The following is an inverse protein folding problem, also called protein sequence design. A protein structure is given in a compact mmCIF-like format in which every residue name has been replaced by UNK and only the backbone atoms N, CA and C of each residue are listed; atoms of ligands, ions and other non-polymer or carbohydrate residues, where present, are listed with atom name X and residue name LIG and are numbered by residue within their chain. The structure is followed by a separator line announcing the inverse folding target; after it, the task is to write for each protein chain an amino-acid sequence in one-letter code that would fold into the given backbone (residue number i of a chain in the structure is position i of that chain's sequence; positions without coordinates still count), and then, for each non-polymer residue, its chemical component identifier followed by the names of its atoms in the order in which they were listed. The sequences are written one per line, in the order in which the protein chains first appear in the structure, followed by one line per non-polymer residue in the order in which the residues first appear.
data_IF_025690114685
#
_entry.id   IF_025690114685
#
_cell.length_a   1.000
_cell.length_b   1.000
_cell.length_c   1.000
_cell.angle_alpha   90.00
_cell.angle_beta   90.00
_cell.angle_gamma   90.00
#
_symmetry.space_group_name_H-M   'P 1'
#
loop_
_entity.id
_entity.type
_entity.pdbx_description
1 polymer ?
#
# COMPACT_ATOMS: atom_id res chain seq x y z
N UNK A 1 -60.44 -43.70 -27.40
CA UNK A 1 -59.63 -43.58 -26.06
C UNK A 1 -58.58 -42.83 -26.82
N UNK A 2 -58.75 -41.91 -26.11
CA UNK A 2 -57.77 -40.44 -26.20
C UNK A 2 -56.62 -40.62 -25.33
N UNK A 3 -54.87 -41.13 -25.37
CA UNK A 3 -54.12 -41.25 -24.46
C UNK A 3 -53.70 -39.92 -23.87
N UNK A 4 -54.25 -39.04 -23.13
CA UNK A 4 -52.85 -38.14 -22.61
C UNK A 4 -51.91 -38.48 -22.13
N UNK A 5 -50.13 -37.73 -22.73
CA UNK A 5 -49.15 -38.18 -22.19
C UNK A 5 -48.78 -36.86 -21.32
N UNK A 6 -48.72 -38.01 -20.04
CA UNK A 6 -47.79 -36.86 -19.42
C UNK A 6 -46.62 -35.62 -19.66
N UNK A 7 -47.42 -34.60 -19.66
CA UNK A 7 -45.77 -33.45 -19.84
C UNK A 7 -44.92 -33.40 -18.46
N UNK A 8 -43.51 -33.00 -19.17
CA UNK A 8 -43.13 -32.82 -17.91
C UNK A 8 -43.45 -31.49 -16.63
N UNK A 9 -43.49 -32.15 -15.56
CA UNK A 9 -43.92 -31.18 -14.96
C UNK A 9 -43.79 -30.16 -14.49
N UNK A 10 -44.39 -28.90 -13.93
CA UNK A 10 -43.88 -27.41 -14.21
C UNK A 10 -42.84 -27.34 -12.83
N UNK A 11 -41.79 -26.38 -13.22
CA UNK A 11 -40.63 -26.65 -12.07
C UNK A 11 -41.17 -25.77 -10.71
N UNK A 12 -41.05 -26.69 -9.64
CA UNK A 12 -41.79 -25.53 -8.60
C UNK A 12 -40.51 -24.80 -7.54
N UNK A 13 -40.65 -23.53 -8.23
CA UNK A 13 -39.58 -22.48 -7.81
C UNK A 13 -40.04 -22.10 -6.38
N UNK A 14 -41.24 -22.26 -5.94
CA UNK A 14 -41.84 -22.12 -4.12
C UNK A 14 -40.72 -23.60 -3.33
N UNK A 15 -40.60 -24.26 -4.23
CA UNK A 15 -39.44 -25.28 -2.78
C UNK A 15 -38.75 -24.35 -1.83
N UNK A 16 -38.66 -24.92 -0.46
CA UNK A 16 -37.69 -23.90 0.03
C UNK A 16 -36.04 -24.42 -0.20
N UNK A 17 -35.75 -25.69 -1.06
CA UNK A 17 -34.83 -26.06 -0.96
C UNK A 17 -33.99 -25.36 -2.53
N UNK A 18 -35.07 -24.88 -3.51
CA UNK A 18 -34.96 -23.68 -4.59
C UNK A 18 -35.09 -22.54 -4.31
N UNK A 19 -35.80 -21.97 -3.32
CA UNK A 19 -35.58 -20.43 -2.85
C UNK A 19 -34.11 -20.28 -1.89
N UNK A 20 -33.41 -21.00 -1.46
CA UNK A 20 -32.04 -20.85 -0.89
C UNK A 20 -31.26 -20.93 -1.96
N UNK A 21 -31.36 -21.99 -3.13
CA UNK A 21 -30.16 -22.02 -4.39
C UNK A 21 -30.38 -20.39 -5.15
N UNK A 22 -31.84 -19.50 -5.19
CA UNK A 22 -32.01 -18.95 -5.60
C UNK A 22 -31.51 -17.33 -4.39
N UNK A 23 -31.63 -17.57 -3.55
CA UNK A 23 -30.86 -16.62 -2.78
C UNK A 23 -29.48 -16.33 -2.76
N UNK A 24 -28.83 -17.26 -2.47
CA UNK A 24 -27.43 -17.68 -3.23
C UNK A 24 -26.95 -17.10 -4.32
N UNK A 25 -27.15 -17.28 -5.19
CA UNK A 25 -27.49 -16.62 -6.24
C UNK A 25 -27.32 -15.09 -6.36
N UNK A 26 -28.62 -14.74 -6.11
CA UNK A 26 -28.60 -13.20 -5.80
C UNK A 26 -27.79 -12.56 -4.87
N UNK A 27 -27.40 -13.42 -3.62
CA UNK A 27 -26.45 -12.39 -2.96
C UNK A 27 -24.81 -12.47 -3.71
N UNK A 28 -24.38 -13.83 -4.71
CA UNK A 28 -23.64 -13.86 -5.09
C UNK A 28 -23.40 -12.48 -6.34
N UNK A 29 -24.47 -12.15 -7.18
CA UNK A 29 -24.59 -11.20 -7.96
C UNK A 29 -24.92 -9.74 -6.88
N UNK A 30 -25.18 -9.72 -6.30
CA UNK A 30 -25.38 -8.55 -5.34
C UNK A 30 -23.61 -8.00 -4.80
N UNK A 31 -22.78 -9.17 -4.49
CA UNK A 31 -21.50 -9.03 -4.09
C UNK A 31 -21.31 -8.71 -5.67
N UNK A 32 -21.08 -8.92 -6.42
CA UNK A 32 -20.13 -8.78 -7.64
C UNK A 32 -20.45 -7.11 -7.93
N UNK A 33 -21.84 -6.28 -7.54
CA UNK A 33 -21.89 -5.42 -7.81
C UNK A 33 -21.70 -4.39 -7.11
N UNK A 34 -21.63 -4.83 -5.76
CA UNK A 34 -20.82 -4.14 -4.58
C UNK A 34 -19.35 -4.38 -4.79
N UNK A 35 -18.51 -4.77 -5.60
CA UNK A 35 -17.28 -5.21 -5.40
C UNK A 35 -17.01 -3.93 -6.79
N UNK A 36 -17.84 -4.23 -7.58
CA UNK A 36 -17.80 -2.96 -8.61
C UNK A 36 -18.18 -1.64 -8.61
N UNK A 37 -19.02 -1.45 -7.49
CA UNK A 37 -19.20 -0.15 -7.10
C UNK A 37 -18.00 -0.08 -6.10
N UNK A 38 -17.73 -0.43 -5.15
CA UNK A 38 -16.72 -0.47 -4.37
C UNK A 38 -14.94 0.10 -5.35
N UNK A 39 -14.74 -0.87 -6.41
CA UNK A 39 -13.67 -1.03 -7.40
C UNK A 39 -14.23 0.23 -7.91
N UNK A 40 -14.98 1.77 -8.19
CA UNK A 40 -14.78 2.94 -8.62
C UNK A 40 -14.01 4.01 -7.38
N UNK A 41 -13.35 3.50 -6.37
CA UNK A 41 -12.68 4.04 -5.91
C UNK A 41 -11.25 3.70 -5.36
N UNK A 42 -10.48 4.72 -6.03
CA UNK A 42 -9.12 4.33 -6.40
C UNK A 42 -7.72 4.36 -5.68
N UNK A 43 -8.19 4.89 -4.49
CA UNK A 43 -7.67 4.77 -3.10
C UNK A 43 -7.27 3.51 -2.55
N UNK A 44 -8.66 2.58 -2.74
CA UNK A 44 -8.43 1.02 -2.21
C UNK A 44 -7.12 0.17 -3.38
N UNK A 45 -7.09 0.57 -3.45
CA UNK A 45 -6.00 -0.05 -4.70
C UNK A 45 -4.60 0.18 -5.02
N UNK A 46 -4.08 1.21 -4.46
CA UNK A 46 -2.97 1.82 -4.75
C UNK A 46 -2.29 0.56 -3.85
N UNK A 47 -2.55 -0.15 -2.98
CA UNK A 47 -1.59 -1.22 -2.51
C UNK A 47 -1.20 -2.85 -4.03
N UNK A 48 -2.19 -2.69 -4.41
CA UNK A 48 -1.53 -3.48 -5.59
C UNK A 48 -0.53 -2.86 -7.09
N UNK A 49 -0.93 -2.17 -7.06
CA UNK A 49 0.61 -1.45 -8.11
C UNK A 49 1.51 -0.80 -7.66
N UNK A 50 1.54 -0.65 -5.90
CA UNK A 50 2.86 -1.02 -5.03
C UNK A 50 4.36 -2.24 -5.25
N UNK A 51 3.33 -3.37 -6.02
CA UNK A 51 3.95 -4.69 -6.34
C UNK A 51 4.66 -4.64 -7.15
N UNK A 52 4.82 -3.44 -8.35
CA UNK A 52 5.55 -3.34 -9.50
C UNK A 52 6.58 -2.63 -9.25
N UNK A 53 6.96 -1.68 -8.73
CA UNK A 53 8.00 -0.60 -7.97
C UNK A 53 9.00 -1.20 -7.19
N UNK A 54 8.76 -2.82 -6.31
CA UNK A 54 9.70 -3.41 -5.18
C UNK A 54 10.53 -3.79 -6.06
N UNK A 55 11.33 -3.11 -7.15
CA UNK A 55 12.82 -3.48 -7.58
C UNK A 55 13.43 -3.85 -6.17
N UNK A 56 13.95 -4.33 -5.96
CA UNK A 56 14.97 -5.57 -4.77
C UNK A 56 15.78 -3.71 -4.13
N UNK A 57 14.43 -3.98 -2.93
CA UNK A 57 14.78 -3.16 -1.78
C UNK A 57 16.09 -3.49 -0.97
N UNK A 58 17.21 -3.38 -1.30
CA UNK A 58 18.89 -3.99 -0.58
C UNK A 58 18.61 -3.96 0.53
N UNK A 59 18.52 -4.54 1.48
CA UNK A 59 18.30 -4.34 3.36
C UNK A 59 17.40 -3.69 3.96
N UNK A 60 16.18 -3.59 4.32
CA UNK A 60 15.44 -3.33 4.70
C UNK A 60 15.86 -2.47 6.75
N UNK A 61 16.33 -0.53 6.06
CA UNK A 61 16.64 -0.27 7.29
C UNK A 61 15.36 0.04 8.51
N UNK A 62 15.61 -0.67 9.85
CA UNK A 62 14.97 -0.24 10.45
C UNK A 62 15.00 1.40 10.95
N UNK A 63 13.93 2.23 10.89
CA UNK A 63 13.90 3.15 11.06
C UNK A 63 13.23 3.64 12.28
N UNK A 64 12.74 2.40 13.12
CA UNK A 64 11.92 2.35 14.65
C UNK A 64 12.66 3.27 15.18
N UNK A 65 12.07 4.05 16.21
CA UNK A 65 12.53 4.46 17.75
C UNK A 65 12.31 3.49 18.57
N UNK A 66 13.47 3.19 19.72
CA UNK A 66 13.33 2.58 20.83
C UNK A 66 12.43 2.98 21.65
N UNK A 67 12.02 2.43 22.82
CA UNK A 67 11.85 3.20 24.38
C UNK A 67 12.06 4.23 24.76
N UNK A 68 11.15 5.58 24.73
CA UNK A 68 11.56 6.83 24.63
C UNK A 68 12.73 7.15 25.47
N UNK A 69 13.92 7.92 25.40
CA UNK A 69 14.27 8.74 26.44
C UNK A 69 13.31 10.03 26.69
N UNK A 70 13.62 10.96 28.06
CA UNK A 70 12.93 12.15 28.01
C UNK A 70 12.62 12.96 27.08
N UNK A 71 11.74 13.76 27.12
CA UNK A 71 11.69 15.29 26.15
C UNK A 71 12.32 15.97 27.07
N UNK A 72 13.40 16.74 26.54
CA UNK A 72 14.59 17.83 27.14
C UNK A 72 13.60 18.71 27.28
N UNK A 73 13.80 19.98 28.35
CA UNK A 73 13.12 21.24 28.60
C UNK A 73 13.05 22.50 27.67
N UNK A 74 14.31 21.89 26.67
CA UNK A 74 14.87 22.94 25.86
C UNK A 74 14.42 22.91 24.29
N UNK A 75 13.33 21.83 24.08
CA UNK A 75 12.49 21.51 22.55
C UNK A 75 11.98 22.54 22.09
N UNK A 76 12.44 23.11 21.16
CA UNK A 76 12.15 24.09 20.22
C UNK A 76 10.88 23.10 19.03
N UNK A 77 9.44 23.48 19.26
CA UNK A 77 8.73 23.23 18.86
C UNK A 77 8.38 24.12 17.52
N UNK A 78 8.36 23.81 16.39
CA UNK A 78 7.75 24.20 15.14
C UNK A 78 6.83 24.76 15.38
N UNK A 79 6.14 25.79 15.38
CA UNK A 79 4.76 25.93 16.11
C UNK A 79 3.44 25.35 15.14
N UNK A 80 2.72 24.56 15.19
CA UNK A 80 1.66 23.80 14.71
C UNK A 80 1.05 25.59 14.05
N UNK A 81 -0.02 25.50 13.41
CA UNK A 81 -0.34 27.52 12.90
C UNK A 81 -1.48 27.41 13.77
N UNK A 82 -0.80 28.79 14.72
CA UNK A 82 -1.58 29.62 15.32
C UNK A 82 -1.21 29.70 16.96
N UNK A 83 0.27 29.06 17.31
CA UNK A 83 0.45 29.51 18.27
C UNK A 83 2.05 30.14 18.40
N UNK A 84 1.71 31.44 18.96
CA UNK A 84 2.83 32.07 19.08
C UNK A 84 3.46 32.67 20.42
N UNK A 85 4.69 31.93 20.69
CA UNK A 85 6.17 32.39 22.00
C UNK A 85 6.98 33.51 21.79
N UNK A 86 6.39 34.18 22.51
CA UNK A 86 7.81 35.38 22.89
C UNK A 86 9.06 34.91 23.07
N UNK A 87 10.00 34.42 21.99
CA UNK A 87 10.96 34.33 22.15
C UNK A 87 12.56 35.62 21.62
N UNK A 88 13.30 35.51 23.05
CA UNK A 88 14.34 36.60 22.44
C UNK A 88 14.84 36.23 21.35
N UNK A 89 15.50 37.26 20.33
CA UNK A 89 15.82 37.33 19.47
C UNK A 89 17.36 36.79 19.58
N UNK A 90 17.89 35.93 19.25
CA UNK A 90 19.11 35.52 18.79
C UNK A 90 19.88 36.06 18.18
N UNK A 91 20.83 36.85 18.15
CA UNK A 91 21.78 37.73 16.40
C UNK A 91 21.72 36.21 16.20
N UNK A 92 21.07 36.17 14.75
CA UNK A 92 21.56 34.52 13.99
C UNK A 92 22.25 34.89 13.05
N UNK A 93 22.52 35.84 11.90
CA UNK A 93 23.33 36.60 11.30
C UNK A 93 24.94 36.17 11.54
N UNK A 94 25.55 35.74 10.65
CA UNK A 94 26.98 35.95 10.38
C UNK A 94 27.75 34.20 9.65
N UNK A 95 28.64 34.37 9.86
CA UNK A 95 29.40 32.54 8.84
C UNK A 95 28.71 31.46 9.46
N UNK A 96 27.90 30.32 9.18
CA UNK A 96 28.22 29.54 10.14
C UNK A 96 29.68 28.62 10.41
N UNK A 97 29.41 28.41 11.57
CA UNK A 97 30.87 27.98 12.66
C UNK A 97 30.69 26.50 13.22
N UNK A 98 31.71 25.86 13.16
CA UNK A 98 31.93 24.12 13.61
C UNK A 98 30.97 24.16 15.05
N UNK A 99 31.12 25.19 15.59
CA UNK A 99 29.73 25.24 16.87
C UNK A 99 28.94 25.45 16.77
N UNK A 100 28.31 26.09 15.71
CA UNK A 100 26.82 26.01 15.32
C UNK A 100 26.60 24.36 14.71
N UNK A 101 27.38 23.30 14.59
CA UNK A 101 27.23 22.45 13.41
C UNK A 101 27.28 21.12 14.84
N UNK A 102 28.03 21.30 15.94
CA UNK A 102 28.47 20.52 16.84
C UNK A 102 27.07 20.79 18.05
N UNK A 103 26.42 21.79 18.29
CA UNK A 103 25.34 21.76 18.79
C UNK A 103 23.83 21.04 18.28
N UNK A 104 24.04 20.50 16.92
CA UNK A 104 22.79 19.58 16.35
C UNK A 104 23.19 18.31 17.37
N UNK A 105 21.91 17.56 17.51
CA UNK A 105 21.72 16.47 17.92
C UNK A 105 20.94 15.32 16.99
N UNK A 106 21.92 14.56 16.34
CA UNK A 106 20.72 13.39 16.05
C UNK A 106 19.76 12.52 17.37
N UNK A 107 18.41 11.99 16.64
CA UNK A 107 17.27 11.28 16.87
C UNK A 107 16.64 12.25 18.63
N UNK A 108 17.17 13.40 18.32
CA UNK A 108 16.35 14.02 19.47
C UNK A 108 15.50 15.30 18.73
N UNK A 109 14.24 15.85 19.03
CA UNK A 109 13.55 16.86 18.77
C UNK A 109 14.19 17.98 18.37
N UNK A 110 14.07 19.14 17.64
CA UNK A 110 14.29 20.35 17.02
C UNK A 110 14.58 20.68 18.51
N UNK A 111 15.70 21.39 19.17
CA UNK A 111 16.14 22.32 19.98
C UNK A 111 17.00 23.74 19.65
N UNK A 112 16.75 25.02 20.68
CA UNK A 112 16.51 26.20 20.65
C UNK A 112 18.12 26.43 20.92
N UNK A 113 19.27 25.69 20.86
CA UNK A 113 20.67 25.99 20.59
C UNK A 113 20.80 25.02 19.23
N UNK A 114 19.85 24.70 18.14
CA UNK A 114 20.04 24.14 16.82
C UNK A 114 19.37 25.73 15.58
N UNK A 115 18.65 26.49 16.26
CA UNK A 115 18.32 27.26 15.69
C UNK A 115 19.43 28.42 14.94
N UNK A 116 20.96 28.56 15.27
CA UNK A 116 21.60 29.56 14.47
C UNK A 116 22.14 28.40 13.49
N UNK A 117 22.49 27.26 13.40
CA UNK A 117 22.95 26.21 12.37
C UNK A 117 21.74 26.35 11.56
N UNK A 118 20.66 26.14 11.78
CA UNK A 118 19.26 25.97 10.63
C UNK A 118 19.18 27.09 9.97
N UNK A 119 19.23 28.32 10.35
CA UNK A 119 19.06 29.58 9.53
C UNK A 119 19.87 30.05 9.23
N UNK A 120 21.04 30.23 10.02
CA UNK A 120 22.34 30.15 8.65
C UNK A 120 23.01 29.33 7.48
N UNK A 121 22.49 27.93 7.44
CA UNK A 121 21.84 27.43 6.59
C UNK A 121 21.45 28.10 5.20
N UNK A 122 20.61 28.02 5.91
CA UNK A 122 19.20 28.80 5.22
C UNK A 122 19.23 30.04 4.89
N UNK A 123 20.21 30.86 5.26
CA UNK A 123 20.83 32.19 5.06
C UNK A 123 21.70 32.01 3.39
N UNK A 124 22.91 30.77 3.78
CA UNK A 124 23.44 30.56 3.01
C UNK A 124 22.52 30.02 1.59
N UNK A 125 21.41 29.53 1.80
CA UNK A 125 21.08 28.43 0.67
C UNK A 125 20.32 30.27 -0.37
N UNK A 126 19.90 30.66 0.31
CA UNK A 126 18.96 32.37 -0.03
C UNK A 126 20.15 33.23 -0.90
N UNK A 127 21.33 32.96 -0.68
CA UNK A 127 21.97 33.89 -1.18
C UNK A 127 22.89 33.19 -2.08
N UNK A 128 22.93 31.93 -2.11
CA UNK A 128 23.59 31.22 -3.59
C UNK A 128 22.37 30.91 -4.39
N UNK A 129 23.09 31.15 -5.99
CA UNK A 129 22.28 30.66 -6.88
C UNK A 129 21.96 29.23 -7.16
N UNK A 130 20.91 28.77 -7.38
CA UNK A 130 20.56 26.94 -7.91
C UNK A 130 21.69 26.39 -8.48
N UNK A 131 21.97 27.45 -9.83
CA UNK A 131 23.32 26.64 -10.52
C UNK A 131 24.69 26.20 -10.11
N UNK A 132 24.99 27.35 -8.82
CA UNK A 132 26.09 26.87 -7.89
C UNK A 132 25.81 26.17 -7.05
N UNK A 133 24.78 26.30 -6.04
CA UNK A 133 24.25 24.75 -5.21
C UNK A 133 24.51 23.63 -5.95
N UNK A 134 24.26 23.17 -7.47
CA UNK A 134 24.52 22.00 -7.82
C UNK A 134 25.99 21.92 -8.06
N UNK A 135 26.39 22.91 -8.82
CA UNK A 135 28.32 22.77 -8.99
C UNK A 135 28.38 22.33 -7.82
N UNK A 136 28.56 23.03 -6.51
CA UNK A 136 29.25 22.83 -5.18
C UNK A 136 28.90 21.55 -4.23
N UNK A 137 27.84 21.06 -5.02
CA UNK A 137 27.00 19.64 -4.35
C UNK A 137 28.20 18.69 -4.24
N UNK A 138 28.21 17.91 -3.36
CA UNK A 138 28.94 16.65 -3.37
C UNK A 138 28.07 15.14 -4.01
N UNK A 139 27.29 15.95 -4.60
CA UNK A 139 26.57 14.64 -5.48
C UNK A 139 25.45 14.03 -5.19
N UNK A 140 25.03 13.11 -5.53
CA UNK A 140 23.72 12.02 -5.58
C UNK A 140 24.14 11.13 -4.52
N UNK A 141 23.36 11.53 -3.30
CA UNK A 141 23.18 10.65 -1.70
C UNK A 141 22.36 10.04 -1.90
N UNK A 142 22.30 8.56 -0.75
CA UNK A 142 21.31 7.53 -0.37
C UNK A 142 20.69 7.98 0.57
N UNK A 143 19.59 7.39 0.83
CA UNK A 143 19.13 7.32 2.47
C UNK A 143 19.55 6.71 3.42
N UNK A 144 20.32 5.59 3.00
CA UNK A 144 21.25 4.59 3.87
C UNK A 144 22.47 5.37 4.18
N UNK A 145 23.02 6.35 3.88
CA UNK A 145 24.48 7.00 3.67
C UNK A 145 23.80 8.56 5.08
N UNK A 146 22.60 8.96 4.34
CA UNK A 146 22.23 10.10 5.69
C UNK A 146 21.94 9.08 6.94
N UNK A 147 21.15 8.41 6.84
CA UNK A 147 20.58 7.82 8.21
C UNK A 147 21.84 7.11 8.93
N UNK A 148 22.53 6.10 8.31
CA UNK A 148 23.45 5.23 8.93
C UNK A 148 25.36 6.27 9.45
N UNK A 149 25.24 7.45 8.75
CA UNK A 149 26.37 8.36 8.94
C UNK A 149 26.11 10.25 8.97
N UNK A 150 25.06 10.01 9.77
CA UNK A 150 24.75 11.69 10.08
C UNK A 150 25.84 13.02 10.17
N UNK A 151 26.91 11.86 11.09
CA UNK A 151 28.06 12.54 11.35
C UNK A 151 28.84 13.15 10.16
N UNK A 152 28.88 12.23 9.09
CA UNK A 152 29.81 12.65 7.83
C UNK A 152 29.52 13.58 6.95
N UNK A 153 27.84 13.85 6.74
CA UNK A 153 26.98 14.37 5.90
C UNK A 153 26.49 15.90 6.71
N UNK A 154 27.04 16.18 8.19
CA UNK A 154 26.23 17.37 8.83
C UNK A 154 26.71 18.27 8.24
N UNK A 155 25.53 19.54 7.57
CA UNK A 155 26.23 20.81 7.15
C UNK A 155 26.74 20.37 5.15
N UNK A 156 26.87 19.26 4.98
CA UNK A 156 27.23 19.07 3.61
C UNK A 156 26.22 19.00 2.59
N UNK A 157 26.49 19.80 1.36
CA UNK A 157 26.01 20.24 0.28
C UNK A 157 25.35 18.83 -0.26
N UNK A 158 24.12 18.49 -0.46
CA UNK A 158 24.02 17.18 -1.33
C UNK A 158 23.04 17.02 -2.42
N UNK A 159 22.95 16.08 -3.27
CA UNK A 159 21.84 16.12 -4.20
C UNK A 159 21.06 14.83 -3.63
N UNK A 160 19.63 14.98 -3.61
CA UNK A 160 18.49 13.49 -3.89
C UNK A 160 17.59 14.33 -5.08
N UNK A 161 16.94 12.95 -5.04
CA UNK A 161 16.10 13.06 -5.83
C UNK A 161 14.93 11.55 -6.02
N UNK A 162 13.44 11.88 -5.85
CA UNK A 162 12.58 11.28 -5.57
C UNK A 162 11.53 11.75 -5.88
N UNK A 163 10.52 10.91 -4.98
CA UNK A 163 9.02 11.65 -4.80
C UNK A 163 8.25 12.02 -3.99
N UNK A 164 8.10 13.41 -4.07
CA UNK A 164 7.43 14.24 -2.68
C UNK A 164 5.94 13.60 -2.79
N UNK A 165 5.65 13.52 -1.57
CA UNK A 165 3.93 12.88 -1.32
C UNK A 165 3.44 13.47 -0.30
N UNK A 166 4.10 14.99 0.04
CA UNK A 166 3.85 15.90 0.90
C UNK A 166 4.55 16.97 0.91
N UNK A 167 3.88 18.17 1.22
CA UNK A 167 3.95 19.92 0.82
C UNK A 167 3.31 20.58 1.42
N UNK A 168 3.72 21.41 2.00
CA UNK A 168 2.99 22.09 3.32
C UNK A 168 3.68 23.80 4.12
N UNK A 169 3.47 24.67 4.06
CA UNK A 169 3.49 25.95 3.98
C UNK A 169 3.66 25.93 5.69
N UNK A 170 4.75 26.07 6.22
CA UNK A 170 5.05 26.19 7.69
C UNK A 170 5.59 27.57 7.91
N UNK A 171 5.29 28.26 9.43
CA UNK A 171 5.87 29.62 9.38
C UNK A 171 7.17 29.62 10.21
N UNK A 172 8.07 30.19 9.86
CA UNK A 172 9.71 30.22 10.42
C UNK A 172 9.26 30.97 11.71
N UNK A 173 9.85 30.80 12.89
CA UNK A 173 10.39 30.67 14.04
C UNK A 173 10.54 32.87 14.01
N UNK A 174 10.53 33.44 14.88
CA UNK A 174 11.52 34.67 14.62
C UNK A 174 12.83 34.59 14.69
N UNK A 175 13.10 35.43 13.49
CA UNK A 175 14.76 35.74 13.34
C UNK A 175 14.82 36.53 12.79
N UNK A 176 16.05 37.06 12.87
CA UNK A 176 16.80 38.44 12.15
C UNK A 176 17.35 38.15 10.61
N UNK A 177 17.10 37.33 9.88
CA UNK A 177 16.97 37.17 8.48
C UNK A 177 15.97 37.47 7.68
N UNK A 178 14.87 37.55 8.36
CA UNK A 178 13.50 38.10 7.41
C UNK A 178 13.01 36.54 7.03
N UNK A 179 13.20 35.66 6.86
CA UNK A 179 12.59 33.94 6.71
C UNK A 179 11.26 33.74 7.75
N UNK A 180 9.89 34.32 6.95
CA UNK A 180 8.52 34.23 7.41
C UNK A 180 8.33 32.48 7.34
N UNK A 181 8.50 31.97 6.38
CA UNK A 181 7.72 30.91 5.77
C UNK A 181 8.94 30.02 5.14
N UNK A 182 8.22 28.66 5.31
CA UNK A 182 9.16 27.62 4.42
C UNK A 182 8.12 26.33 4.26
N UNK A 183 8.49 25.48 3.61
CA UNK A 183 7.51 24.51 3.39
C UNK A 183 8.37 23.11 3.61
N UNK A 184 7.57 22.59 4.48
CA UNK A 184 8.11 21.44 4.81
C UNK A 184 7.17 20.40 4.02
N UNK A 185 8.19 19.35 3.31
CA UNK A 185 7.83 18.09 2.23
C UNK A 185 8.52 16.55 2.61
N UNK A 186 7.84 15.58 2.08
CA UNK A 186 8.27 14.46 2.67
C UNK A 186 8.65 13.62 1.21
N UNK A 187 9.82 13.64 1.01
CA UNK A 187 9.83 13.44 -0.20
C UNK A 187 10.57 11.59 -0.08
N UNK A 188 10.58 10.53 -0.98
CA UNK A 188 10.71 9.27 -0.46
C UNK A 188 11.30 9.65 -1.60
N UNK A 189 12.50 8.72 -1.30
CA UNK A 189 13.88 9.10 -2.18
C UNK A 189 13.92 7.30 -3.03
N UNK A 190 14.42 7.65 -4.39
CA UNK A 190 14.55 6.46 -5.22
C UNK A 190 15.10 5.11 -4.79
N UNK A 191 15.74 5.24 -4.36
CA UNK A 191 16.60 4.18 -3.44
C UNK A 191 15.84 3.56 -2.12
N UNK A 192 15.46 4.03 -1.47
CA UNK A 192 14.36 4.14 -0.24
C UNK A 192 13.11 4.26 -0.43
N UNK A 193 12.03 3.85 -1.49
CA UNK A 193 10.57 4.30 -1.18
C UNK A 193 9.86 3.89 -0.10
N UNK A 194 10.32 3.57 0.66
CA UNK A 194 9.32 3.24 1.73
C UNK A 194 9.62 4.14 3.37
N UNK A 195 10.69 4.95 2.96
CA UNK A 195 10.78 5.76 4.54
C UNK A 195 11.61 6.64 3.79
N UNK A 196 10.99 8.32 4.33
CA UNK A 196 11.06 9.45 3.99
C UNK A 196 12.13 10.15 4.46
N UNK A 197 12.77 11.26 3.73
CA UNK A 197 13.12 12.20 4.20
C UNK A 197 12.33 13.72 4.08
N UNK A 198 12.94 14.05 5.33
CA UNK A 198 12.02 15.59 5.52
C UNK A 198 12.84 16.49 4.72
N UNK A 199 12.09 17.60 3.99
CA UNK A 199 12.92 18.58 3.31
C UNK A 199 12.18 19.55 3.72
N UNK A 200 13.18 20.78 4.41
CA UNK A 200 12.65 22.21 4.33
C UNK A 200 12.86 22.87 3.25
N UNK A 201 11.84 23.81 2.63
CA UNK A 201 12.40 24.36 1.37
C UNK A 201 12.24 25.52 1.38
N UNK A 202 13.04 26.80 1.32
CA UNK A 202 12.15 27.94 1.08
C UNK A 202 11.68 28.63 0.23
N UNK A 203 11.53 27.81 -1.01
CA UNK A 203 10.53 28.25 -2.52
C UNK A 203 9.78 26.57 -2.80
N UNK A 204 9.32 26.68 -3.45
CA UNK A 204 8.63 25.83 -4.37
C UNK A 204 8.44 26.51 -5.63
N UNK A 205 8.73 25.46 -7.14
CA UNK A 205 8.15 26.28 -8.14
C UNK A 205 6.73 26.53 -8.34
N UNK A 206 6.58 27.51 -9.46
CA UNK A 206 5.20 27.65 -9.50
C UNK A 206 4.30 26.65 -10.41
N UNK A 207 2.95 26.73 -9.30
CA UNK A 207 2.02 25.27 -10.07
C UNK A 207 2.36 24.13 -9.11
N UNK A 208 3.71 23.90 -8.64
CA UNK A 208 3.83 22.46 -7.54
C UNK A 208 2.74 22.78 -6.88
N UNK A 209 1.82 20.98 -6.69
CA UNK A 209 0.94 21.16 -5.80
C UNK A 209 1.53 20.42 -4.27
N UNK A 210 0.70 21.22 -3.54
CA UNK A 210 0.79 21.60 -2.37
C UNK A 210 -0.16 20.40 -1.59
N UNK A 211 -0.15 20.70 -0.55
CA UNK A 211 -1.00 19.48 0.81
C UNK A 211 -0.72 18.17 0.98
N UNK A 212 -1.41 17.27 1.72
CA UNK A 212 -1.30 16.74 3.00
C UNK A 212 -0.84 14.54 1.59
N UNK A 213 -1.28 14.84 0.53
CA UNK A 213 -1.51 13.67 -0.62
C UNK A 213 -0.96 14.76 -2.14
N UNK A 214 0.29 14.45 -2.56
CA UNK A 214 0.76 14.67 -3.80
C UNK A 214 1.75 13.56 -4.24
N UNK A 215 1.86 13.11 -5.41
CA UNK A 215 2.80 12.27 -6.43
C UNK A 215 3.71 13.25 -7.22
N UNK A 216 4.50 13.61 -6.82
CA UNK A 216 5.67 14.48 -7.61
C UNK A 216 6.90 14.03 -7.42
N UNK A 217 7.38 13.69 -9.47
CA UNK A 217 9.01 13.69 -8.79
C UNK A 217 9.92 15.16 -8.78
N UNK A 218 10.52 14.76 -7.92
CA UNK A 218 11.53 15.97 -7.99
C UNK A 218 12.72 15.74 -7.75
N UNK A 219 13.85 16.72 -7.94
CA UNK A 219 15.13 16.68 -7.62
C UNK A 219 15.73 18.00 -6.93
N UNK A 220 16.38 17.71 -6.01
CA UNK A 220 17.11 19.27 -5.14
C UNK A 220 18.41 19.24 -4.53
N UNK A 221 19.09 20.26 -4.62
CA UNK A 221 20.17 20.47 -3.74
C UNK A 221 20.02 20.70 -2.46
N UNK A 222 20.49 20.53 -1.46
CA UNK A 222 20.60 20.94 -0.13
C UNK A 222 21.48 20.39 0.88
N UNK A 223 21.47 20.90 2.24
CA UNK A 223 22.45 20.56 3.16
C UNK A 223 21.67 19.57 4.03
N UNK A 224 22.30 18.79 4.09
CA UNK A 224 21.91 17.51 5.59
C UNK A 224 22.11 18.20 6.68
N UNK A 225 20.95 18.22 7.60
CA UNK A 225 21.14 18.89 8.80
C UNK A 225 20.94 17.91 10.05
N UNK A 226 20.50 16.67 9.90
CA UNK A 226 20.11 16.07 11.22
C UNK A 226 19.15 14.93 10.89
N UNK A 227 19.33 13.93 11.55
CA UNK A 227 18.25 12.86 11.91
C UNK A 227 17.15 13.22 12.99
N UNK A 228 15.84 13.36 12.55
CA UNK A 228 14.79 13.84 13.79
C UNK A 228 13.52 13.03 13.63
N UNK A 229 13.21 12.69 14.62
CA UNK A 229 12.32 11.58 15.69
C UNK A 229 11.03 12.27 14.79
N UNK A 230 10.33 11.98 14.49
CA UNK A 230 8.53 12.01 14.11
C UNK A 230 7.67 10.82 14.35
N UNK A 231 6.78 10.99 14.64
CA UNK A 231 5.50 9.95 14.64
C UNK A 231 4.85 9.30 12.86
N UNK A 232 5.10 8.46 12.90
CA UNK A 232 4.30 7.63 11.77
C UNK A 232 3.28 7.19 12.18
N UNK A 233 2.19 6.64 11.61
CA UNK A 233 0.78 6.17 11.40
C UNK A 233 0.88 5.12 12.40
N UNK A 234 2.19 4.08 12.47
CA UNK A 234 1.94 3.29 13.35
C UNK A 234 2.73 3.38 14.91
N UNK A 235 4.38 4.30 14.28
CA UNK A 235 5.33 3.94 15.30
C UNK A 235 6.04 5.55 15.48
N UNK A 236 6.87 5.49 16.39
CA UNK A 236 7.58 6.48 16.20
C UNK A 236 9.10 6.17 14.95
N UNK A 237 9.48 7.14 14.81
CA UNK A 237 10.47 6.82 13.38
C UNK A 237 11.76 7.91 13.77
N UNK A 238 12.40 7.24 12.87
CA UNK A 238 13.44 9.07 13.13
C UNK A 238 13.61 9.08 11.02
N UNK A 239 13.75 10.15 10.81
CA UNK A 239 13.88 10.62 8.90
C UNK A 239 15.41 11.23 9.22
N UNK A 240 15.91 11.70 8.00
CA UNK A 240 16.95 12.54 7.77
C UNK A 240 16.34 13.53 7.50
N UNK A 241 16.35 14.91 7.60
CA UNK A 241 16.47 16.25 7.23
C UNK A 241 17.10 16.95 6.41
N UNK A 242 16.47 17.69 5.37
CA UNK A 242 17.62 18.29 4.33
C UNK A 242 16.88 19.67 4.24
N UNK A 243 18.17 21.06 4.03
CA UNK A 243 17.54 22.42 3.79
C UNK A 243 17.75 22.55 2.58
N UNK A 244 16.91 22.91 1.91
CA UNK A 244 16.86 23.20 0.43
C UNK A 244 16.32 24.74 0.14
N UNK A 245 17.07 25.05 -0.96
CA UNK A 245 16.32 26.65 -1.98
C UNK A 245 15.36 26.32 -2.35
N UNK A 246 15.18 25.33 -3.20
CA UNK A 246 14.02 25.03 -3.30
C UNK A 246 14.27 23.67 -4.65
N UNK A 247 13.10 23.13 -5.64
CA UNK A 247 13.07 21.95 -6.26
C UNK A 247 13.14 22.22 -7.39
N UNK A 248 13.46 21.01 -7.94
CA UNK A 248 13.68 20.80 -9.53
C UNK A 248 12.34 20.44 -9.99
N UNK A 249 11.64 20.48 -10.14
CA UNK A 249 10.17 19.95 -10.42
C UNK A 249 9.78 19.20 -11.62
N UNK A 250 9.92 17.91 -11.96
CA UNK A 250 9.22 17.25 -13.43
C UNK A 250 7.99 17.06 -13.63
N UNK A 251 6.89 17.65 -13.55
CA UNK A 251 5.04 17.70 -13.79
C UNK A 251 5.31 16.14 -14.19
N UNK A 252 4.59 15.92 -13.27
CA UNK A 252 3.75 14.39 -14.34
C UNK A 252 3.14 14.98 -14.88
N UNK A 253 3.20 13.70 -16.59
CA UNK A 253 1.97 14.02 -17.23
C UNK A 253 0.58 13.65 -16.71
N UNK A 254 -0.10 13.85 -17.05
CA UNK A 254 -1.88 13.72 -16.45
C UNK A 254 -1.36 11.84 -17.03
N UNK A 255 -1.83 11.22 -16.57
CA UNK A 255 -1.74 9.60 -16.62
C UNK A 255 -3.21 9.53 -17.31
N UNK A 256 -3.17 9.35 -18.41
CA UNK A 256 -4.63 9.75 -19.42
C UNK A 256 -5.56 8.01 -18.20
N UNK A 257 -6.52 8.47 -17.30
CA UNK A 257 -6.96 7.25 -16.25
C UNK A 257 -7.35 6.47 -17.58
N UNK A 258 -6.48 4.81 -17.01
CA UNK A 258 -6.57 3.74 -17.59
C UNK A 258 -8.16 3.82 -17.97
N UNK A 259 -8.68 3.57 -19.09
CA UNK A 259 -9.78 3.82 -19.66
C UNK A 259 -10.50 2.41 -18.63
N UNK A 260 -11.82 2.90 -18.40
CA UNK A 260 -12.65 1.49 -17.17
C UNK A 260 -12.53 0.91 -18.49
N UNK A 261 -12.99 -0.56 -17.46
CA UNK A 261 -12.75 -1.81 -18.36
C UNK A 261 -13.84 -1.90 -18.81
N UNK A 262 -13.68 -2.08 -20.24
CA UNK A 262 -14.79 -1.44 -21.08
C UNK A 262 -16.26 -2.44 -20.61
N UNK A 263 -17.75 -2.45 -20.91
CA UNK A 263 -18.95 -3.03 -20.58
C UNK A 263 -18.73 -4.13 -21.12
N UNK A 264 -18.24 -4.30 -22.27
CA UNK A 264 -17.86 -6.03 -22.84
C UNK A 264 -17.32 -6.67 -22.06
N UNK A 265 -16.19 -6.02 -21.39
CA UNK A 265 -14.78 -6.98 -20.45
C UNK A 265 -15.61 -7.65 -18.98
N UNK A 266 -16.56 -6.62 -18.33
CA UNK A 266 -17.34 -6.79 -17.47
C UNK A 266 -18.68 -7.88 -17.47
N UNK A 267 -19.20 -7.71 -18.84
CA UNK A 267 -20.52 -8.85 -19.18
C UNK A 267 -18.90 -10.34 -19.61
N UNK A 268 -17.99 -9.87 -19.99
CA UNK A 268 -17.40 -11.41 -20.76
C UNK A 268 -17.03 -11.86 -18.98
N UNK A 269 -16.57 -11.48 -18.27
CA UNK A 269 -16.32 -11.73 -16.61
C UNK A 269 -17.61 -12.83 -16.26
N UNK A 270 -18.54 -11.80 -16.13
CA UNK A 270 -19.78 -12.17 -15.44
C UNK A 270 -20.49 -13.60 -16.10
N UNK A 271 -20.54 -13.93 -17.92
CA UNK A 271 -20.71 -14.69 -18.38
C UNK A 271 -20.04 -16.06 -17.91
N UNK A 272 -18.55 -15.79 -17.97
CA UNK A 272 -17.56 -17.15 -17.59
C UNK A 272 -18.09 -17.28 -15.83
N UNK A 273 -18.26 -16.47 -15.24
CA UNK A 273 -18.96 -16.86 -13.93
C UNK A 273 -19.96 -17.40 -13.55
N UNK A 274 -21.08 -16.67 -14.16
CA UNK A 274 -22.21 -17.52 -14.96
C UNK A 274 -21.72 -19.11 -15.08
N UNK A 275 -21.18 -19.32 -16.21
CA UNK A 275 -20.52 -20.64 -16.86
C UNK A 275 -20.09 -21.93 -16.09
N UNK A 276 -19.18 -21.19 -14.99
CA UNK A 276 -18.69 -22.02 -14.28
C UNK A 276 -19.95 -22.52 -13.33
N UNK A 277 -20.83 -21.93 -12.89
CA UNK A 277 -22.06 -21.75 -11.81
C UNK A 277 -22.76 -23.35 -12.34
N UNK A 278 -22.97 -22.33 -13.96
CA UNK A 278 -23.89 -24.26 -14.44
C UNK A 278 -23.11 -25.31 -14.51
N UNK A 279 -21.93 -25.13 -14.50
CA UNK A 279 -21.11 -26.40 -14.75
C UNK A 279 -21.19 -27.35 -13.16
N UNK A 280 -20.87 -26.57 -12.53
CA UNK A 280 -20.96 -27.26 -11.26
C UNK A 280 -22.21 -27.76 -11.00
N UNK A 281 -23.12 -26.67 -10.96
CA UNK A 281 -24.75 -27.19 -10.64
C UNK A 281 -25.02 -28.95 -12.02
N UNK A 282 -24.25 -28.84 -12.80
CA UNK A 282 -24.77 -29.87 -13.52
C UNK A 282 -23.95 -31.12 -13.06
N UNK A 283 -23.08 -30.69 -12.53
CA UNK A 283 -21.48 -31.76 -12.05
C UNK A 283 -22.53 -32.08 -10.68
N UNK A 284 -22.97 -31.27 -9.84
CA UNK A 284 -23.37 -31.98 -8.51
C UNK A 284 -24.71 -32.67 -8.77
N UNK A 285 -25.41 -32.36 -9.60
CA UNK A 285 -26.90 -32.75 -10.01
C UNK A 285 -26.75 -34.60 -10.77
N UNK A 286 -25.26 -33.97 -11.61
CA UNK A 286 -25.38 -35.72 -11.84
C UNK A 286 -24.49 -36.52 -11.50
N UNK A 287 -23.64 -36.01 -10.20
CA UNK A 287 -23.16 -37.02 -9.15
C UNK A 287 -24.01 -37.83 -8.27
N UNK A 288 -25.33 -36.86 -7.78
CA UNK A 288 -26.40 -37.21 -6.94
C UNK A 288 -27.21 -38.42 -7.78
N UNK A 289 -27.16 -38.39 -8.78
CA UNK A 289 -28.37 -39.50 -9.63
C UNK A 289 -26.96 -41.02 -9.85
N UNK A 290 -25.77 -41.01 -9.26
CA UNK A 290 -25.25 -42.40 -9.14
C UNK A 290 -25.14 -43.21 -8.03
N UNK A 291 -25.78 -42.81 -7.04
CA UNK A 291 -26.17 -43.73 -6.11
C UNK A 291 -27.73 -44.52 -5.56
N UNK A 292 -27.26 -45.86 -6.57
CA UNK A 292 -28.58 -46.39 -6.68
C UNK A 292 -28.66 -46.95 -5.37
N UNK A 293 -29.58 -47.47 -5.03
CA UNK A 293 -29.68 -48.49 -3.16
C UNK A 293 -29.44 -49.60 -3.81
N UNK A 294 -29.06 -50.05 -2.83
CA UNK A 294 -28.21 -51.65 -2.78
C UNK A 294 -29.56 -52.24 -2.53
N UNK A 295 -30.22 -53.59 -3.53
CA UNK A 295 -31.31 -54.16 -3.27
C UNK A 295 -31.14 -54.98 -2.20
N UNK A 296 -32.22 -55.07 -1.15
CA UNK A 296 -31.97 -56.20 0.02
C UNK A 296 -32.22 -57.39 -0.32
N UNK A 297 -31.05 -58.11 0.34
CA UNK A 297 -30.58 -59.50 0.17
C UNK A 297 -31.91 -60.09 0.93
N UNK A 298 -32.52 -59.69 1.77
CA UNK A 298 -33.23 -60.08 2.99
C UNK A 298 -34.66 -60.54 2.25
N UNK A 299 -35.45 -59.84 1.57
CA UNK A 299 -36.68 -60.20 0.65
C UNK A 299 -36.72 -61.30 -0.36
N UNK A 300 -35.52 -61.74 -0.56
CA UNK A 300 -35.04 -63.29 -1.26
C UNK A 300 -35.40 -64.36 -0.69
N UNK A 301 -34.92 -64.02 0.54
CA UNK A 301 -34.78 -65.12 1.53
C UNK A 301 -36.09 -65.76 2.73
N UNK A 302 -37.49 -64.09 2.13
CA UNK A 302 -38.64 -64.76 3.15
C UNK A 302 -39.52 -64.53 2.15
N UNK A 303 -39.60 -64.91 1.04
CA UNK A 303 -40.71 -65.55 -0.37
C UNK A 303 -40.40 -67.10 -0.37
N UNK A 304 -40.67 -67.57 0.43
CA UNK A 304 -40.61 -69.32 0.65
C UNK A 304 -41.62 -69.67 -0.64
N UNK A 305 -41.49 -70.23 -1.69
CA UNK A 305 -41.97 -71.51 -2.24
C UNK A 305 -41.07 -72.97 -2.21
N UNK A 306 -42.04 -73.39 -1.06
CA UNK A 306 -41.75 -75.14 -1.32
C UNK A 306 -42.29 -75.67 -2.04
N UNK A 307 -41.43 -76.65 -2.73
CA UNK A 307 -42.10 -78.28 -3.52
C UNK A 307 -41.42 -78.09 -4.73
N UNK A 308 -40.10 -79.06 -4.89
CA UNK A 308 -40.60 -80.48 -5.05
C UNK A 308 -39.14 -80.95 -4.93
N UNK A 309 -38.97 -81.89 -4.33
CA UNK A 309 -37.85 -83.06 -4.52
C UNK A 309 -38.29 -84.44 -5.81
N UNK A 310 -37.60 -84.60 -6.74
CA UNK A 310 -37.29 -85.69 -7.39
C UNK A 310 -35.89 -85.75 -7.17
N UNK A 311 -35.35 -87.28 -6.32
CA UNK A 311 -34.83 -88.29 -6.58
C UNK A 311 -34.94 -88.95 -8.12
N UNK A 312 -33.71 -88.75 -8.51
CA UNK A 312 -33.43 -90.01 -9.32
C UNK A 312 -31.97 -90.50 -9.48
N UNK A 313 -31.34 -91.43 -8.50
CA UNK A 313 -30.81 -92.31 -9.33
C UNK A 313 -29.38 -91.84 -10.06
N UNK A 314 -28.03 -92.20 -9.50
CA UNK A 314 -26.86 -93.01 -10.14
C UNK A 314 -27.45 -94.29 -10.75
N UNK A 315 -26.71 -95.01 -12.08
CA UNK A 315 -25.40 -95.15 -12.10
C UNK A 315 -24.71 -95.30 -13.22
N UNK A 316 -23.97 -95.76 -13.32
CA UNK A 316 -22.53 -96.59 -13.70
C UNK A 316 -22.04 -95.93 -15.31
N UNK A 317 -20.64 -96.03 -15.12
CA UNK A 317 -19.05 -96.35 -16.25
C UNK A 317 -19.32 -95.96 -17.59
N UNK A 318 -18.45 -95.59 -18.19
CA UNK A 318 -16.98 -96.60 -18.72
C UNK A 318 -16.89 -95.43 -19.89
N UNK A 319 -15.56 -95.05 -19.95
CA UNK A 319 -14.59 -96.00 -20.10
C UNK A 319 -13.20 -95.01 -20.71
N UNK A 320 -12.16 -94.94 -20.66
CA UNK A 320 -10.92 -94.79 -21.54
C UNK A 320 -10.59 -95.41 -22.22
N UNK A 321 -10.30 -95.66 -23.49
CA UNK A 321 -8.77 -94.85 -23.66
C UNK A 321 -8.70 -94.17 -24.59
N UNK A 322 -6.88 -93.63 -25.07
CA UNK A 322 -5.39 -94.03 -24.11
C UNK A 322 -5.04 -92.81 -24.59
#
# INVERSE_FOLDING_TARGET
MLQFRNGPRPPNYLGRREQTRLFVLVVLLMGVVWIAWEARNPQYYRWIWSWGQAGKADEAVDTRLGPSVARPDDTFVIPAPGESRHETRETISGPLTEADLASVRDGEPFRAGERGAWFKLFDRLRQTDSADLSRQSSGPVTFIQLYRQPAEYRGKLITLSGTLRRSEPIHAPPNDLGIDSYYMTWLFPRDNPSNPIVVYTLTVPAGFPQGMTIEEQVELDGFFFKRWPYLAQDTGRSAPVVLAKSLRWTAARPTEPASPPSTASLVGLAALVAGIVVVVVWWQTKSRRAKEPVPDLFERLSAGESGHLRLLTDPDKESNPQ
#
